data_IF_694925277086
#
_entry.id   IF_694925277086
#
_cell.length_a   1.000
_cell.length_b   1.000
_cell.length_c   1.000
_cell.angle_alpha   90.00
_cell.angle_beta   90.00
_cell.angle_gamma   90.00
#
_symmetry.space_group_name_H-M   'P 1'
#
loop_
_entity.id
_entity.type
_entity.pdbx_description
1 polymer ?
#
# COMPACT_ATOMS: atom_id res chain seq x y z
N UNK A 1 -19.98 2.20 4.80
CA UNK A 1 -18.47 2.25 5.47
C UNK A 1 -18.15 2.88 3.87
N UNK A 2 -17.13 4.03 3.97
CA UNK A 2 -16.70 4.29 2.60
C UNK A 2 -15.26 3.67 2.05
N UNK A 3 -15.23 3.80 0.87
CA UNK A 3 -14.72 3.37 0.30
C UNK A 3 -13.34 4.73 -0.46
N UNK A 4 -12.16 3.90 -1.00
CA UNK A 4 -11.26 5.22 -1.65
C UNK A 4 -10.57 4.53 -2.43
N UNK A 5 -10.47 4.33 -3.94
CA UNK A 5 -9.59 4.25 -5.13
C UNK A 5 -9.24 5.17 -5.86
N UNK A 6 -7.88 5.70 -5.93
CA UNK A 6 -7.27 7.05 -6.70
C UNK A 6 -6.22 6.67 -7.56
N UNK A 7 -5.71 8.12 -8.01
CA UNK A 7 -4.66 7.53 -9.20
C UNK A 7 -4.11 8.95 -8.35
N UNK A 8 -2.86 9.44 -9.11
CA UNK A 8 -2.76 10.94 -9.65
C UNK A 8 -3.70 12.12 -9.81
N UNK A 9 -4.62 11.87 -10.49
CA UNK A 9 -5.67 12.45 -10.97
C UNK A 9 -6.53 12.31 -10.82
N UNK A 10 -7.13 11.50 -10.42
CA UNK A 10 -8.79 11.06 -10.22
C UNK A 10 -8.74 10.17 -8.97
N UNK A 11 -10.21 10.71 -8.38
CA UNK A 11 -10.29 9.86 -6.87
C UNK A 11 -11.33 9.81 -6.81
N UNK A 12 -11.71 8.28 -6.62
CA UNK A 12 -13.58 7.92 -6.39
C UNK A 12 -13.94 7.49 -5.53
N UNK A 13 -14.90 8.10 -4.70
CA UNK A 13 -15.57 7.48 -3.42
C UNK A 13 -16.53 6.81 -3.13
N UNK A 14 -16.66 5.51 -2.77
CA UNK A 14 -18.37 5.27 -2.32
C UNK A 14 -18.47 4.48 -0.87
N UNK A 15 -19.45 4.74 -1.36
CA UNK A 15 -20.17 4.21 0.39
C UNK A 15 -20.78 3.04 0.20
N UNK A 16 -20.46 1.47 1.18
CA UNK A 16 -21.29 0.65 1.22
C UNK A 16 -21.36 -0.02 2.57
N UNK A 17 -22.56 -1.21 2.73
CA UNK A 17 -22.91 -1.52 3.85
C UNK A 17 -21.71 -2.40 4.12
N UNK A 18 -21.31 -3.31 3.51
CA UNK A 18 -19.82 -3.77 3.76
C UNK A 18 -18.95 -3.26 3.72
N UNK A 19 -18.25 -3.70 4.33
CA UNK A 19 -16.36 -3.48 3.87
C UNK A 19 -15.10 -4.56 3.15
N UNK A 20 -15.67 -5.63 3.42
CA UNK A 20 -14.97 -6.50 2.71
C UNK A 20 -14.92 -6.73 1.08
N UNK A 21 -14.52 -8.02 0.59
CA UNK A 21 -15.16 -8.76 -0.84
C UNK A 21 -16.01 -8.22 -1.61
N UNK A 22 -17.20 -8.11 -0.55
CA UNK A 22 -18.45 -7.50 -1.56
C UNK A 22 -18.42 -6.08 -1.61
N UNK A 23 -18.40 -5.95 -1.01
CA UNK A 23 -18.27 -4.01 -1.50
C UNK A 23 -17.31 -4.08 -2.95
N UNK A 24 -16.51 -4.48 -2.38
CA UNK A 24 -14.96 -4.35 -3.60
C UNK A 24 -15.43 -4.71 -4.83
N UNK A 25 -16.34 -5.71 -5.17
CA UNK A 25 -16.50 -6.35 -6.06
C UNK A 25 -18.24 -5.55 -6.65
N UNK A 26 -18.75 -5.05 -5.94
CA UNK A 26 -19.89 -4.13 -6.13
C UNK A 26 -19.76 -2.98 -6.64
N UNK A 27 -18.62 -2.35 -5.82
CA UNK A 27 -18.39 -0.97 -6.45
C UNK A 27 -17.06 -0.99 -7.94
N UNK A 28 -16.51 -2.59 -8.25
CA UNK A 28 -16.86 -2.98 -9.58
C UNK A 28 -15.31 -2.55 -9.72
N UNK A 29 -14.46 -1.79 -9.46
CA UNK A 29 -13.20 -1.34 -9.77
C UNK A 29 -11.88 -2.51 -9.53
N UNK A 30 -12.13 -2.84 -8.74
CA UNK A 30 -10.81 -4.10 -7.82
C UNK A 30 -10.90 -5.26 -8.82
N UNK A 31 -12.46 -5.90 -9.02
CA UNK A 31 -12.30 -7.26 -10.01
C UNK A 31 -11.88 -7.46 -11.30
N UNK A 32 -11.55 -5.72 -11.90
CA UNK A 32 -11.50 -5.53 -13.40
C UNK A 32 -9.86 -5.10 -13.30
N UNK A 33 -9.05 -4.90 -12.64
CA UNK A 33 -7.61 -3.24 -12.05
C UNK A 33 -6.91 -5.11 -12.56
N UNK A 34 -5.86 -4.68 -13.45
CA UNK A 34 -4.76 -5.31 -13.47
C UNK A 34 -3.44 -4.54 -13.54
N UNK A 35 -3.17 -3.25 -12.95
CA UNK A 35 -2.01 -2.60 -12.39
C UNK A 35 -1.19 -2.72 -11.42
N UNK A 36 -0.48 -2.28 -10.89
CA UNK A 36 -0.22 -2.00 -9.55
C UNK A 36 -0.85 -1.62 -8.34
N UNK A 37 -1.90 -2.46 -7.47
CA UNK A 37 -2.42 -2.06 -6.89
C UNK A 37 -1.86 -1.62 -5.57
N UNK A 38 -1.85 -0.21 -5.07
CA UNK A 38 -1.25 0.12 -3.46
C UNK A 38 -2.24 0.19 -2.62
N UNK A 39 -2.12 -1.18 -1.95
CA UNK A 39 -3.20 -0.90 -0.45
C UNK A 39 -2.49 -1.12 0.96
N UNK A 40 -3.39 -0.50 2.09
CA UNK A 40 -2.73 -1.38 3.24
C UNK A 40 -2.82 -2.58 3.51
N UNK A 41 -2.92 -2.96 4.32
CA UNK A 41 -2.82 -4.67 4.92
C UNK A 41 -3.82 -4.97 5.07
N UNK A 42 -4.68 -4.53 4.63
CA UNK A 42 -6.30 -5.59 4.82
C UNK A 42 -6.43 -6.62 4.11
N UNK A 43 -6.86 -7.91 4.65
CA UNK A 43 -6.83 -9.44 3.92
C UNK A 43 -8.10 -9.31 2.64
N UNK A 44 -8.81 -8.45 2.38
CA UNK A 44 -9.48 -8.73 1.09
C UNK A 44 -8.72 -8.67 -0.08
N UNK A 45 -7.18 -7.35 0.12
CA UNK A 45 -6.91 -7.48 -1.32
C UNK A 45 -6.68 -8.50 -2.04
N UNK A 46 -5.71 -9.02 -1.32
CA UNK A 46 -4.83 -9.92 -2.08
C UNK A 46 -5.82 -11.46 -2.72
N UNK A 47 -7.30 -11.37 -2.78
CA UNK A 47 -7.93 -12.15 -3.15
C UNK A 47 -8.23 -11.38 -4.78
N UNK A 48 -7.72 -10.41 -5.19
CA UNK A 48 -7.45 -10.05 -6.64
C UNK A 48 -6.26 -9.89 -7.27
N UNK A 49 -6.10 -11.48 -7.82
CA UNK A 49 -4.49 -11.59 -8.06
C UNK A 49 -4.54 -11.71 -9.78
N UNK A 50 -5.26 -11.03 -10.26
CA UNK A 50 -4.60 -9.94 -11.54
C UNK A 50 -4.01 -8.91 -11.62
N UNK A 51 -4.04 -8.17 -10.31
CA UNK A 51 -3.41 -7.08 -10.10
C UNK A 51 -1.71 -7.60 -9.49
N UNK A 52 -1.08 -6.62 -9.85
CA UNK A 52 0.50 -6.53 -9.16
C UNK A 52 0.05 -5.85 -7.49
N UNK A 53 0.15 -6.18 -6.64
CA UNK A 53 0.29 -5.90 -5.35
C UNK A 53 1.59 -5.03 -4.37
N UNK A 54 0.98 -3.98 -4.50
CA UNK A 54 2.39 -3.17 -3.32
C UNK A 54 1.35 -3.03 -2.02
N UNK A 55 2.12 -2.72 -1.12
CA UNK A 55 1.97 -2.41 0.30
C UNK A 55 1.93 -0.58 0.65
N UNK A 56 1.08 0.09 0.75
CA UNK A 56 1.42 1.42 1.30
C UNK A 56 2.09 1.48 2.25
N UNK A 57 3.67 2.16 2.07
CA UNK A 57 4.25 2.28 3.48
C UNK A 57 4.12 3.42 4.34
N UNK A 58 3.35 4.57 3.81
CA UNK A 58 2.50 5.41 4.99
C UNK A 58 1.77 4.79 5.99
N UNK A 59 1.12 3.40 5.80
CA UNK A 59 0.19 2.58 6.19
C UNK A 59 0.92 1.80 7.16
N UNK A 60 1.70 1.37 6.45
CA UNK A 60 2.91 0.71 7.25
C UNK A 60 3.56 1.21 8.48
N UNK A 61 4.19 2.11 7.80
CA UNK A 61 4.67 3.26 9.13
C UNK A 61 3.98 3.06 10.21
N UNK A 62 2.90 3.58 10.16
CA UNK A 62 1.97 3.67 11.20
C UNK A 62 1.53 2.62 12.31
N UNK A 63 1.46 1.05 11.71
CA UNK A 63 1.47 0.33 12.22
C UNK A 63 2.71 -0.25 12.72
N UNK A 64 3.70 0.23 12.28
CA UNK A 64 5.07 0.22 12.47
C UNK A 64 5.52 0.89 14.15
N UNK A 65 4.98 1.95 13.92
CA UNK A 65 4.90 2.93 15.16
C UNK A 65 3.86 2.30 16.41
N UNK A 66 3.16 1.70 16.44
CA UNK A 66 2.49 0.86 17.53
C UNK A 66 3.56 -0.40 17.91
N UNK A 67 4.46 -1.02 17.08
CA UNK A 67 5.17 -2.09 17.05
C UNK A 67 6.16 -1.43 18.29
N UNK A 68 6.85 -0.18 17.98
CA UNK A 68 7.67 0.21 18.48
C UNK A 68 7.66 0.88 19.53
N UNK A 69 6.17 1.39 19.89
CA UNK A 69 5.46 1.80 20.96
C UNK A 69 5.14 0.31 22.02
N UNK A 70 5.15 -0.74 21.59
CA UNK A 70 5.24 -2.43 22.29
C UNK A 70 6.58 -2.68 22.61
N UNK A 71 7.57 -1.57 22.47
CA UNK A 71 9.18 -1.95 22.28
C UNK A 71 9.68 -3.08 21.37
N UNK A 72 9.05 -3.10 20.43
CA UNK A 72 9.69 -4.07 19.26
C UNK A 72 10.63 -3.43 18.73
N UNK A 73 11.85 -3.76 18.59
CA UNK A 73 13.31 -2.65 18.45
C UNK A 73 13.53 -3.19 16.46
N UNK A 74 12.91 -4.10 16.48
CA UNK A 74 12.99 -4.49 14.43
C UNK A 74 11.94 -3.25 13.81
N UNK A 75 11.15 -2.87 14.44
CA UNK A 75 10.15 -2.19 13.89
C UNK A 75 10.78 -0.63 13.77
N UNK A 76 11.19 -0.10 14.58
CA UNK A 76 12.11 0.82 14.36
C UNK A 76 13.23 1.18 13.23
N UNK A 77 14.06 -0.42 12.85
CA UNK A 77 14.88 -0.51 12.28
C UNK A 77 14.31 -0.61 10.65
N UNK A 78 13.56 -1.15 10.47
CA UNK A 78 12.14 -1.40 9.82
C UNK A 78 11.58 0.29 9.12
N UNK A 79 11.27 0.70 10.18
CA UNK A 79 11.15 2.33 9.79
C UNK A 79 12.17 3.08 9.28
N UNK A 80 13.11 3.16 9.61
CA UNK A 80 14.30 3.63 8.71
C UNK A 80 15.06 2.85 7.30
N UNK A 81 14.75 2.22 7.15
CA UNK A 81 15.11 1.34 6.34
C UNK A 81 14.16 1.72 5.22
N UNK A 82 12.59 2.13 5.10
CA UNK A 82 11.26 2.61 4.52
C UNK A 82 11.39 3.55 3.83
N UNK A 83 12.01 4.47 5.29
CA UNK A 83 12.53 5.88 4.57
C UNK A 83 13.42 6.51 4.09
N UNK A 84 14.73 5.54 4.43
CA UNK A 84 16.23 5.29 3.56
C UNK A 84 15.62 5.39 1.49
N UNK A 85 15.47 4.02 1.79
CA UNK A 85 14.49 3.80 0.72
C UNK A 85 14.07 4.75 -0.25
N UNK A 86 13.20 5.61 -0.06
CA UNK A 86 12.02 6.00 -0.23
C UNK A 86 13.33 7.49 -0.55
N UNK A 87 14.06 7.79 -0.15
CA UNK A 87 14.93 9.16 -0.23
C UNK A 87 15.98 8.34 -1.21
N UNK A 88 16.12 7.17 -1.22
CA UNK A 88 17.26 6.74 -2.22
C UNK A 88 16.07 6.90 -3.66
N UNK A 89 15.40 6.46 -3.76
CA UNK A 89 14.11 6.74 -5.07
C UNK A 89 14.06 7.91 -5.23
N UNK A 90 13.85 9.22 -4.53
CA UNK A 90 13.93 10.50 -5.00
C UNK A 90 14.66 11.00 -5.62
N UNK A 91 16.18 10.67 -4.94
CA UNK A 91 17.34 10.89 -5.24
C UNK A 91 17.85 10.73 -7.01
N UNK A 92 17.06 9.37 -7.14
CA UNK A 92 16.85 8.95 -8.61
C UNK A 92 15.92 9.06 -9.50
N UNK A 93 15.01 10.73 -9.20
CA UNK A 93 14.23 10.63 -9.84
C UNK A 93 12.63 9.69 -10.17
N UNK A 94 12.55 9.03 -8.53
CA UNK A 94 11.22 7.95 -8.99
C UNK A 94 11.40 6.56 -8.99
N UNK A 95 12.66 6.06 -9.43
CA UNK A 95 12.92 4.43 -9.54
C UNK A 95 14.36 4.56 -9.65
N UNK A 96 14.76 3.51 -8.69
CA UNK A 96 16.28 2.88 -8.63
C UNK A 96 16.74 2.12 -9.57
N UNK A 97 17.69 1.74 -10.56
CA UNK A 97 18.13 0.81 -11.06
C UNK A 97 18.06 -0.54 -10.56
N UNK A 98 17.50 -1.70 -11.38
CA UNK A 98 17.75 -3.10 -10.85
C UNK A 98 19.16 -3.14 -9.90
N UNK A 99 20.49 -2.61 -10.40
CA UNK A 99 21.73 -2.81 -9.56
C UNK A 99 21.53 -2.43 -8.19
N UNK A 100 20.96 -0.62 -8.10
CA UNK A 100 20.59 -0.23 -6.86
C UNK A 100 19.69 -0.40 -6.49
N UNK A 101 18.31 -1.40 -6.32
CA UNK A 101 17.44 -2.03 -5.84
C UNK A 101 17.77 -3.16 -5.23
N UNK A 102 19.09 -3.80 -5.57
CA UNK A 102 19.13 -4.97 -5.01
C UNK A 102 20.41 -5.05 -4.00
N UNK A 103 21.10 -4.22 -3.81
CA UNK A 103 21.78 -3.41 -2.66
C UNK A 103 21.55 -3.25 -1.12
#
# INVERSE_FOLDING_TARGET
MGHVACTSKYTYLASHVSRGKKATDDIGILPRYQGTMMHDGFGTYPKYTQATHALCHAHHLRELKGFIEQGHTWASRMTTFLLAAKQAVEAHHGALSEEEAKR
#
